data_IF_109453732894
#
_entry.id   IF_109453732894
#
_cell.length_a   1.000
_cell.length_b   1.000
_cell.length_c   1.000
_cell.angle_alpha   90.00
_cell.angle_beta   90.00
_cell.angle_gamma   90.00
#
_symmetry.space_group_name_H-M   'P 1'
#
loop_
_entity.id
_entity.type
_entity.pdbx_description
1 polymer ?
#
# COMPACT_ATOMS: atom_id res chain seq x y z
N UNK A 1 -12.72 -42.99 21.02
CA UNK A 1 -11.95 -41.84 21.61
C UNK A 1 -11.11 -41.13 20.72
N UNK A 2 -10.93 -41.64 19.40
CA UNK A 2 -10.13 -40.71 17.91
C UNK A 2 -11.52 -39.83 18.11
N UNK A 3 -12.86 -39.96 18.09
CA UNK A 3 -13.09 -38.51 17.30
C UNK A 3 -12.98 -37.31 18.35
N UNK A 4 -12.96 -37.34 19.86
CA UNK A 4 -12.53 -36.49 20.94
C UNK A 4 -11.10 -35.61 20.44
N UNK A 5 -10.05 -36.57 19.90
CA UNK A 5 -8.91 -35.79 19.36
C UNK A 5 -9.11 -34.98 18.23
N UNK A 6 -9.49 -35.84 17.36
CA UNK A 6 -9.89 -34.93 15.92
C UNK A 6 -10.54 -33.46 16.49
N UNK A 7 -11.40 -33.62 17.33
CA UNK A 7 -12.49 -32.58 17.99
C UNK A 7 -11.38 -31.27 18.63
N UNK A 8 -10.67 -32.28 19.61
CA UNK A 8 -9.48 -31.05 19.82
C UNK A 8 -8.21 -30.43 19.48
N UNK A 9 -7.56 -31.12 18.35
CA UNK A 9 -6.94 -31.07 17.37
C UNK A 9 -7.40 -29.91 16.59
N UNK A 10 -8.48 -30.08 15.53
CA UNK A 10 -9.67 -28.54 14.94
C UNK A 10 -9.99 -27.60 15.70
N UNK A 11 -9.71 -27.86 17.22
CA UNK A 11 -9.92 -26.54 17.74
C UNK A 11 -8.75 -25.89 18.04
N UNK A 12 -7.67 -26.66 18.35
CA UNK A 12 -6.03 -26.02 18.47
C UNK A 12 -5.78 -25.77 17.16
N UNK A 13 -5.76 -26.09 16.37
CA UNK A 13 -5.70 -25.48 14.82
C UNK A 13 -6.53 -24.18 14.60
N UNK A 14 -7.94 -24.23 14.96
CA UNK A 14 -8.78 -23.02 14.96
C UNK A 14 -8.50 -21.89 15.44
N UNK A 15 -7.86 -22.06 16.92
CA UNK A 15 -7.64 -21.28 17.59
C UNK A 15 -6.41 -20.66 17.10
N UNK A 16 -5.26 -21.84 17.05
CA UNK A 16 -3.94 -21.22 16.16
C UNK A 16 -4.01 -20.63 14.82
N UNK A 17 -5.09 -20.36 13.98
CA UNK A 17 -5.71 -19.68 12.84
C UNK A 17 -6.20 -18.35 13.10
N UNK A 18 -6.38 -18.47 14.58
CA UNK A 18 -7.63 -16.96 14.98
C UNK A 18 -6.05 -16.24 15.58
N UNK A 19 -5.07 -16.71 15.82
CA UNK A 19 -4.24 -15.70 15.96
C UNK A 19 -3.25 -15.29 15.47
N UNK A 20 -3.53 -14.68 14.07
CA UNK A 20 -2.82 -14.22 13.14
C UNK A 20 -3.68 -12.76 12.83
N UNK A 21 -4.64 -12.68 13.22
CA UNK A 21 -5.07 -10.82 12.57
C UNK A 21 -5.81 -10.55 14.30
N UNK A 22 -5.79 -9.12 14.34
CA UNK A 22 -6.18 -8.78 15.57
C UNK A 22 -8.08 -7.73 15.08
N UNK A 23 -8.89 -8.59 15.62
CA UNK A 23 -10.15 -7.54 15.74
C UNK A 23 -9.54 -6.41 15.27
N UNK A 24 -10.74 -5.36 14.57
CA UNK A 24 -10.94 -3.42 14.52
C UNK A 24 -11.24 -3.63 15.68
N UNK A 25 -12.00 -3.88 16.20
CA UNK A 25 -12.24 -3.40 17.91
C UNK A 25 -11.27 -3.28 19.13
N UNK A 26 -9.84 -4.09 18.49
CA UNK A 26 -8.55 -4.35 18.95
C UNK A 26 -7.71 -3.23 18.81
N UNK A 27 -7.62 -2.90 17.67
CA UNK A 27 -7.14 -2.12 16.56
C UNK A 27 -7.56 -0.99 17.21
N UNK A 28 -8.83 -0.79 17.49
CA UNK A 28 -9.63 0.50 17.61
C UNK A 28 -9.26 0.98 19.02
N UNK A 29 -9.06 0.01 20.17
CA UNK A 29 -9.20 -0.01 21.49
C UNK A 29 -7.16 0.37 21.73
N UNK A 30 -6.49 0.12 20.81
CA UNK A 30 -5.32 0.41 21.06
C UNK A 30 -5.01 1.59 20.72
N UNK A 31 -5.16 2.32 19.69
CA UNK A 31 -4.90 3.44 18.89
C UNK A 31 -5.70 4.52 19.60
N UNK A 32 -6.83 4.37 20.14
CA UNK A 32 -7.66 5.43 20.48
C UNK A 32 -7.92 5.61 21.94
N UNK A 33 -7.73 4.13 22.68
CA UNK A 33 -7.88 4.32 24.03
C UNK A 33 -7.21 4.02 24.78
N UNK A 34 -5.72 3.52 24.67
CA UNK A 34 -4.64 3.59 25.26
C UNK A 34 -3.71 4.58 25.03
N UNK A 35 -2.87 4.96 26.04
CA UNK A 35 -1.49 6.29 26.26
C UNK A 35 -0.93 5.52 25.14
N UNK A 36 -0.46 4.32 25.06
CA UNK A 36 0.92 4.06 23.93
C UNK A 36 0.26 3.98 22.68
N UNK A 37 -0.73 3.45 22.31
CA UNK A 37 -1.10 3.38 20.73
C UNK A 37 -1.47 5.16 20.19
N UNK A 38 -1.75 6.08 21.20
CA UNK A 38 -1.92 7.54 20.86
C UNK A 38 -0.73 8.26 20.47
N UNK A 39 0.40 8.01 21.21
CA UNK A 39 1.62 8.06 20.82
C UNK A 39 2.14 7.34 19.70
N UNK A 40 1.65 5.88 19.81
CA UNK A 40 2.16 5.02 18.35
C UNK A 40 1.66 5.75 16.76
N UNK A 41 0.21 6.37 16.83
CA UNK A 41 -0.69 7.17 16.32
C UNK A 41 0.21 8.37 15.41
N UNK A 42 0.45 9.18 16.41
CA UNK A 42 1.37 10.46 16.47
C UNK A 42 2.25 10.25 15.47
N UNK A 43 3.53 9.82 16.03
CA UNK A 43 4.54 9.24 15.26
C UNK A 43 4.07 8.60 13.52
N UNK A 44 2.99 7.29 13.61
CA UNK A 44 3.16 7.02 12.42
C UNK A 44 2.46 8.37 11.15
N UNK A 45 1.57 9.06 11.99
CA UNK A 45 0.83 9.95 11.05
C UNK A 45 2.04 10.86 10.72
N UNK A 46 2.72 11.51 11.68
CA UNK A 46 3.96 12.33 11.67
C UNK A 46 4.72 12.03 10.66
N UNK A 47 5.21 10.49 10.11
CA UNK A 47 6.29 10.15 9.38
C UNK A 47 5.69 10.07 8.10
N UNK A 48 4.16 9.45 8.20
CA UNK A 48 3.11 9.31 6.82
C UNK A 48 3.30 10.44 6.12
N UNK A 49 2.66 11.81 6.80
CA UNK A 49 2.72 13.13 6.45
C UNK A 49 4.07 13.98 5.67
N UNK A 50 5.43 13.36 6.43
CA UNK A 50 6.54 13.23 5.63
C UNK A 50 6.63 12.70 4.31
N UNK A 51 6.04 11.86 4.06
CA UNK A 51 5.87 10.89 2.76
C UNK A 51 4.70 12.10 1.92
N UNK A 52 3.71 12.02 2.56
CA UNK A 52 2.11 12.29 1.46
C UNK A 52 1.27 13.67 2.77
N UNK A 53 2.07 14.82 2.46
CA UNK A 53 1.79 15.88 3.24
C UNK A 53 0.09 15.83 3.08
N UNK A 54 0.16 16.03 1.31
CA UNK A 54 -1.69 16.56 0.92
C UNK A 54 -2.08 14.94 -0.15
N UNK A 55 -3.33 15.32 -0.18
CA UNK A 55 -4.00 14.39 -0.96
C UNK A 55 -5.13 15.19 -1.57
N UNK A 56 -4.62 16.40 -1.94
CA UNK A 56 -6.21 17.27 -2.74
C UNK A 56 -6.27 16.58 -3.97
N UNK A 57 -8.01 16.62 -4.02
CA UNK A 57 -8.51 16.28 -5.33
C UNK A 57 -7.93 14.79 -5.32
N UNK A 58 -7.97 13.60 -4.78
CA UNK A 58 -6.71 12.45 -5.12
C UNK A 58 -7.88 11.48 -4.42
N UNK A 59 -7.87 10.21 -4.65
CA UNK A 59 -8.80 9.17 -4.67
C UNK A 59 -7.88 8.40 -3.49
N UNK A 60 -7.68 8.32 -1.98
CA UNK A 60 -6.86 7.99 -1.07
C UNK A 60 -7.48 6.79 -0.78
N UNK A 61 -6.60 5.52 -0.79
CA UNK A 61 -7.42 4.23 -0.28
C UNK A 61 -6.07 3.43 1.04
N UNK A 62 -7.18 2.82 1.75
CA UNK A 62 -6.42 2.63 3.03
C UNK A 62 -7.18 0.92 2.88
N UNK A 63 -6.08 0.17 3.69
CA UNK A 63 -5.85 -1.23 3.83
C UNK A 63 -5.56 -1.68 4.63
N UNK A 64 -6.62 -2.58 5.25
CA UNK A 64 -6.02 -3.15 7.08
C UNK A 64 -7.02 -2.23 8.03
N UNK A 65 -6.25 -1.56 8.82
CA UNK A 65 -6.57 -0.83 9.74
C UNK A 65 -5.85 0.89 9.48
N UNK A 66 -7.07 1.22 8.11
CA UNK A 66 -6.24 2.24 7.71
C UNK A 66 -6.77 3.90 8.12
N UNK A 67 -8.06 3.59 9.34
CA UNK A 67 -8.15 4.41 10.14
C UNK A 67 -7.66 5.48 11.42
N UNK A 68 -6.04 5.43 11.49
CA UNK A 68 -5.45 6.30 12.33
C UNK A 68 -4.59 7.22 11.53
N UNK A 69 -4.69 6.67 10.19
CA UNK A 69 -3.87 7.70 9.15
C UNK A 69 -4.53 8.51 8.09
N UNK A 70 -6.14 8.02 7.71
CA UNK A 70 -6.63 8.68 6.67
C UNK A 70 -7.41 9.83 7.50
N UNK A 71 -7.03 10.14 8.56
CA UNK A 71 -8.00 11.54 9.14
C UNK A 71 -7.47 13.08 9.03
N UNK A 72 -6.15 12.80 7.93
CA UNK A 72 -5.84 14.37 8.05
C UNK A 72 -6.30 14.54 6.47
N UNK A 73 -6.81 13.44 5.27
CA UNK A 73 -7.13 13.61 4.51
C UNK A 73 -8.52 14.31 4.54
N UNK A 74 -9.45 13.68 5.33
CA UNK A 74 -10.93 14.09 5.32
C UNK A 74 -11.15 15.51 4.98
N UNK A 75 -11.89 15.74 4.17
CA UNK A 75 -12.15 17.12 3.01
C UNK A 75 -11.34 17.67 2.56
N UNK A 76 -10.10 16.88 2.04
CA UNK A 76 -8.94 17.49 0.97
C UNK A 76 -9.14 16.25 0.26
N UNK A 77 -9.36 15.07 0.28
CA UNK A 77 -9.29 14.04 -1.02
C UNK A 77 -10.64 14.23 -1.67
N UNK A 78 -10.62 13.87 -2.91
CA UNK A 78 -11.91 13.72 -3.67
C UNK A 78 -12.65 12.37 -3.04
N UNK A 79 -11.80 11.36 -2.90
CA UNK A 79 -12.55 9.98 -2.18
C UNK A 79 -11.59 9.94 -1.29
N UNK A 80 -12.06 9.05 -0.05
CA UNK A 80 -11.44 8.18 0.72
C UNK A 80 -12.15 6.52 0.69
N UNK A 81 -11.42 5.88 1.13
CA UNK A 81 -12.03 4.31 0.96
C UNK A 81 -11.20 3.51 1.77
N UNK A 82 -11.92 3.47 3.36
CA UNK A 82 -11.09 2.59 4.16
C UNK A 82 -11.77 1.12 3.88
N UNK A 83 -11.11 0.12 3.49
CA UNK A 83 -11.02 -1.26 3.08
C UNK A 83 -9.95 -2.38 4.23
N UNK A 84 -11.51 -3.01 5.21
CA UNK A 84 -10.98 -3.88 6.20
C UNK A 84 -10.93 -4.94 6.09
N UNK A 85 -10.49 -5.94 6.05
CA UNK A 85 -10.71 -7.53 5.49
C UNK A 85 -11.25 -8.26 6.29
N UNK A 86 -11.95 -8.96 5.69
CA UNK A 86 -13.07 -10.02 6.51
C UNK A 86 -12.83 -10.63 8.22
N UNK A 87 -11.05 -10.80 7.79
CA UNK A 87 -10.59 -11.71 9.00
C UNK A 87 -10.47 -10.77 10.31
N UNK A 88 -10.00 -9.35 10.30
CA UNK A 88 -9.96 -8.15 11.01
C UNK A 88 -11.67 -7.60 11.49
N UNK A 89 -12.48 -8.03 10.48
CA UNK A 89 -13.69 -7.34 10.67
C UNK A 89 -13.85 -5.67 10.59
N UNK A 90 -14.59 -5.16 10.28
CA UNK A 90 -15.23 -3.78 10.05
C UNK A 90 -16.08 -2.92 11.10
N UNK A 91 -15.43 -1.83 11.16
CA UNK A 91 -15.88 -0.45 11.84
C UNK A 91 -16.35 0.53 11.30
N UNK A 92 -17.58 0.97 11.16
CA UNK A 92 -17.82 2.35 10.84
C UNK A 92 -16.83 3.11 11.15
N UNK A 93 -16.57 4.20 10.22
CA UNK A 93 -15.34 5.31 10.17
C UNK A 93 -15.44 6.39 9.05
N UNK A 94 -15.62 7.45 9.59
CA UNK A 94 -15.34 8.22 10.82
C UNK A 94 -16.68 8.17 11.95
N UNK A 95 -16.33 8.47 12.68
CA UNK A 95 -17.35 8.48 13.93
C UNK A 95 -18.57 9.72 13.70
N UNK A 96 -19.13 10.05 13.19
CA UNK A 96 -20.21 11.38 13.27
C UNK A 96 -20.32 11.61 11.71
N UNK A 97 -19.81 10.87 11.27
CA UNK A 97 -20.16 11.44 9.24
C UNK A 97 -20.60 10.17 8.54
N UNK A 98 -19.92 10.66 7.53
CA UNK A 98 -20.52 9.52 6.05
C UNK A 98 -19.75 8.21 6.50
N UNK A 99 -19.73 7.17 7.01
CA UNK A 99 -19.23 5.85 6.58
C UNK A 99 -18.31 5.80 5.42
N UNK A 100 -17.12 5.86 5.50
CA UNK A 100 -16.19 5.02 4.13
C UNK A 100 -15.47 4.12 4.76
N UNK A 101 -15.47 3.46 5.39
CA UNK A 101 -15.14 2.41 6.05
C UNK A 101 -15.97 0.87 5.16
N UNK A 102 -15.10 0.21 4.23
CA UNK A 102 -15.71 -1.30 3.41
C UNK A 102 -14.99 -2.63 3.86
N UNK A 103 -16.27 -3.35 4.28
CA UNK A 103 -15.55 -4.60 4.28
C UNK A 103 -14.83 -5.13 3.29
N UNK A 104 -14.42 -5.75 2.76
CA UNK A 104 -13.89 -6.75 1.63
C UNK A 104 -12.65 -7.92 2.01
N UNK A 105 -12.71 -9.22 0.70
CA UNK A 105 -12.01 -10.11 1.51
C UNK A 105 -10.53 -9.28 1.04
N UNK A 106 -8.86 -10.02 0.81
CA UNK A 106 -7.65 -9.61 1.24
C UNK A 106 -7.17 -9.71 -0.50
N UNK A 107 -7.56 -10.60 -0.94
CA UNK A 107 -7.44 -10.43 -2.55
C UNK A 107 -7.92 -10.20 -3.15
N UNK A 108 -9.01 -9.75 -3.33
CA UNK A 108 -10.29 -9.11 -3.84
C UNK A 108 -11.39 -7.94 -3.45
N UNK A 109 -10.49 -6.70 -3.80
CA UNK A 109 -11.03 -5.51 -3.35
C UNK A 109 -12.37 -4.86 -4.37
N UNK A 110 -13.40 -4.75 -4.06
CA UNK A 110 -14.65 -4.12 -4.45
C UNK A 110 -14.30 -2.79 -5.04
N UNK A 111 -13.27 -2.72 -5.82
CA UNK A 111 -12.61 -1.38 -6.50
C UNK A 111 -12.51 -1.37 -8.06
N UNK A 112 -12.41 -0.69 -8.70
CA UNK A 112 -11.98 -0.64 -10.32
C UNK A 112 -10.91 -0.30 -10.30
N UNK A 113 -10.03 -1.03 -11.59
CA UNK A 113 -8.82 -1.37 -11.95
C UNK A 113 -8.60 0.38 -12.07
N UNK A 114 -7.19 0.64 -11.20
CA UNK A 114 -6.49 2.34 -11.96
C UNK A 114 -7.28 3.71 -11.30
N UNK A 115 -7.95 3.00 -10.12
CA UNK A 115 -9.19 4.38 -9.13
C UNK A 115 -8.10 5.23 -8.59
N UNK A 116 -7.34 4.23 -7.83
CA UNK A 116 -6.35 4.86 -6.48
C UNK A 116 -4.94 5.51 -7.00
N UNK A 117 -4.91 6.89 -6.83
CA UNK A 117 -4.37 8.11 -6.88
C UNK A 117 -3.12 7.03 -5.87
N UNK A 118 -3.38 7.32 -4.49
CA UNK A 118 -3.15 6.90 -3.23
C UNK A 118 -3.33 5.77 -2.70
N UNK A 119 -2.31 5.08 -2.57
CA UNK A 119 -2.78 3.48 -1.61
C UNK A 119 -2.19 3.75 -0.24
N UNK A 120 -2.14 3.19 0.88
CA UNK A 120 -1.36 2.31 2.14
C UNK A 120 -2.22 1.23 2.31
N UNK A 121 -1.28 0.92 3.28
CA UNK A 121 -1.32 -0.67 3.84
C UNK A 121 -0.61 0.00 5.59
N UNK A 122 -1.90 -0.52 6.27
CA UNK A 122 -1.34 -0.59 8.11
C UNK A 122 -1.88 -1.96 8.86
N UNK A 123 -1.50 -2.00 8.74
CA UNK A 123 -1.67 -4.04 9.89
C UNK A 123 -2.60 -4.81 8.60
N UNK A 124 -1.93 -5.05 7.60
CA UNK A 124 -2.64 -5.36 6.36
C UNK A 124 -1.25 -6.51 5.86
N UNK A 125 -0.34 -6.21 5.39
CA UNK A 125 0.45 -7.05 4.53
C UNK A 125 1.31 -7.78 5.70
N UNK A 126 1.66 -7.34 6.87
CA UNK A 126 2.29 -8.48 7.77
C UNK A 126 1.06 -9.65 8.57
N UNK A 127 0.13 -9.35 8.30
CA UNK A 127 -0.79 -10.34 8.75
C UNK A 127 -1.47 -11.17 7.63
N UNK A 128 -1.55 -10.95 6.43
CA UNK A 128 -2.32 -11.53 5.62
C UNK A 128 -1.68 -12.80 5.33
N UNK A 129 -1.71 -14.04 4.90
CA UNK A 129 -1.19 -15.14 4.33
C UNK A 129 -1.22 -15.49 3.05
N UNK A 130 -1.68 -14.51 2.15
CA UNK A 130 -1.89 -14.17 0.92
C UNK A 130 -0.99 -12.60 0.27
N UNK A 131 0.30 -12.52 0.55
CA UNK A 131 1.12 -11.34 0.38
C UNK A 131 1.23 -11.03 -0.72
N UNK A 132 1.44 -12.46 -1.93
CA UNK A 132 1.49 -11.95 -3.34
C UNK A 132 -0.01 -11.50 -3.74
N UNK A 133 -0.73 -12.21 -3.82
CA UNK A 133 -2.11 -11.86 -4.23
C UNK A 133 -2.99 -10.42 -4.05
N UNK A 134 -2.25 -10.45 -2.61
CA UNK A 134 -2.49 -8.83 -1.96
C UNK A 134 -1.79 -7.73 -2.81
N UNK A 135 -0.48 -8.03 -2.73
CA UNK A 135 0.18 -6.99 -3.63
C UNK A 135 -0.18 -6.73 -4.96
N UNK A 136 -0.59 -7.96 -5.86
CA UNK A 136 -1.31 -8.02 -7.12
C UNK A 136 -2.32 -6.82 -6.99
N UNK A 137 -3.65 -7.10 -6.00
CA UNK A 137 -4.57 -6.11 -5.90
C UNK A 137 -4.21 -5.09 -5.54
N UNK A 138 -3.20 -4.68 -5.17
CA UNK A 138 -2.93 -3.59 -4.73
C UNK A 138 -2.15 -2.70 -5.95
N UNK A 139 -1.30 -3.49 -6.85
CA UNK A 139 -1.40 -2.90 -7.75
C UNK A 139 -2.35 -2.69 -9.27
N UNK A 140 -3.20 -3.40 -9.12
CA UNK A 140 -4.25 -3.49 -10.26
C UNK A 140 -5.46 -2.09 -9.76
N UNK A 141 -5.74 -2.25 -8.12
CA UNK A 141 -6.26 -0.79 -7.93
C UNK A 141 -5.56 0.38 -7.96
N UNK A 142 -4.51 0.70 -8.39
CA UNK A 142 -3.38 1.77 -8.37
C UNK A 142 -3.29 2.34 -9.18
N UNK A 143 -3.50 3.62 -9.93
CA UNK A 143 -3.65 4.45 -11.03
C UNK A 143 -2.06 4.70 -11.94
N UNK A 144 -2.19 4.60 -13.01
CA UNK A 144 -0.86 5.07 -13.92
C UNK A 144 -0.23 6.34 -13.17
N UNK A 145 0.95 6.17 -12.74
CA UNK A 145 1.63 7.35 -11.24
C UNK A 145 1.19 7.34 -10.29
N UNK A 146 0.21 5.98 -9.57
CA UNK A 146 -0.40 6.53 -8.93
C UNK A 146 0.93 6.31 -7.61
N UNK A 147 0.75 5.94 -6.27
CA UNK A 147 2.25 5.91 -5.39
C UNK A 147 1.54 4.94 -4.07
N UNK A 148 1.69 3.87 -3.74
CA UNK A 148 1.63 3.12 -2.18
C UNK A 148 2.49 2.85 -1.28
N UNK A 149 2.05 3.49 0.01
CA UNK A 149 2.63 3.48 1.27
C UNK A 149 2.52 2.02 2.21
N UNK A 150 3.67 1.31 1.85
CA UNK A 150 3.70 0.19 2.96
C UNK A 150 4.01 0.34 4.11
N UNK A 151 2.97 0.30 5.46
CA UNK A 151 3.64 0.03 6.90
C UNK A 151 3.45 -1.35 7.86
N UNK A 152 4.66 -1.74 7.48
CA UNK A 152 5.31 -3.43 8.48
C UNK A 152 5.81 -2.98 9.13
N UNK A 153 6.26 -3.97 10.55
CA UNK A 153 6.66 -4.07 11.77
C UNK A 153 7.96 -4.27 11.34
N UNK A 154 8.91 -4.03 11.86
CA UNK A 154 10.36 -3.80 11.39
C UNK A 154 11.06 -4.85 12.34
N UNK A 155 11.28 -6.24 11.80
CA UNK A 155 11.82 -7.22 12.29
C UNK A 155 13.15 -7.36 13.44
N UNK A 156 14.03 -6.43 13.56
CA UNK A 156 14.76 -5.25 14.25
C UNK A 156 14.43 -4.38 15.38
N UNK A 157 12.99 -4.35 15.26
CA UNK A 157 12.98 -3.34 16.40
C UNK A 157 12.04 -4.47 17.00
N UNK A 158 11.94 -3.21 18.51
CA UNK A 158 11.39 -3.62 19.62
C UNK A 158 9.59 -4.04 19.66
N UNK A 159 9.12 -3.14 18.88
CA UNK A 159 8.02 -3.15 18.56
C UNK A 159 6.84 -4.77 18.38
N UNK A 160 8.22 -5.16 17.54
CA UNK A 160 7.54 -6.59 16.72
C UNK A 160 7.67 -7.93 17.71
N UNK A 161 8.86 -7.33 18.77
CA UNK A 161 8.83 -8.17 19.63
C UNK A 161 7.87 -8.17 20.83
N UNK A 162 6.94 -7.27 20.92
CA UNK A 162 5.89 -7.18 22.23
C UNK A 162 5.13 -7.61 21.73
N UNK A 163 4.16 -8.33 22.13
CA UNK A 163 2.63 -9.42 21.73
C UNK A 163 1.66 -8.35 22.26
N UNK A 164 2.21 -7.45 23.57
CA UNK A 164 1.61 -6.36 23.95
C UNK A 164 0.90 -5.51 23.03
N UNK A 165 1.21 -5.21 21.63
CA UNK A 165 0.83 -4.16 20.99
C UNK A 165 0.56 -5.12 19.75
N UNK A 166 0.02 -3.94 18.49
CA UNK A 166 -0.41 -4.75 16.96
C UNK A 166 0.67 -4.62 16.43
N UNK A 167 1.80 -4.46 16.72
CA UNK A 167 2.74 -4.69 15.85
C UNK A 167 3.91 -5.83 16.29
N UNK A 168 3.86 -6.59 17.20
CA UNK A 168 3.89 -8.00 17.71
C UNK A 168 3.36 -8.73 16.88
N UNK A 169 1.94 -8.91 16.28
CA UNK A 169 1.37 -10.02 15.69
C UNK A 169 1.64 -9.79 14.16
N UNK A 170 1.46 -10.70 13.43
CA UNK A 170 2.09 -11.01 12.09
C UNK A 170 3.68 -11.15 12.18
N UNK A 171 3.87 -11.37 10.35
CA UNK A 171 5.39 -11.03 10.02
C UNK A 171 6.02 -10.63 9.83
N UNK A 172 7.17 -9.96 10.52
CA UNK A 172 7.81 -8.73 10.41
C UNK A 172 8.76 -8.22 9.44
N UNK A 173 9.12 -8.14 9.16
CA UNK A 173 9.75 -7.57 7.97
C UNK A 173 11.25 -6.47 7.81
N UNK A 174 12.35 -7.17 7.34
CA UNK A 174 13.45 -6.28 6.86
C UNK A 174 13.17 -5.69 6.09
N UNK A 175 13.61 -4.06 5.82
CA UNK A 175 13.66 -3.34 4.65
C UNK A 175 13.31 -3.54 3.57
N UNK A 176 15.51 -5.13 3.51
CA UNK A 176 15.51 -5.63 1.91
C UNK A 176 14.36 -6.61 2.08
N UNK A 177 13.97 -7.18 2.38
CA UNK A 177 12.60 -8.26 2.25
C UNK A 177 11.83 -7.77 1.84
N UNK A 178 11.31 -6.31 2.03
CA UNK A 178 9.94 -5.85 1.93
C UNK A 178 10.79 -5.06 0.13
N UNK A 179 11.51 -4.79 -0.01
CA UNK A 179 11.86 -4.59 -1.35
C UNK A 179 11.83 -4.95 -2.63
N UNK A 180 12.55 -6.48 -1.98
CA UNK A 180 12.82 -7.52 -3.27
C UNK A 180 11.09 -8.13 -3.04
N UNK A 181 10.25 -7.62 -1.76
CA UNK A 181 8.84 -8.76 -1.90
C UNK A 181 8.35 -7.06 -3.21
N UNK A 182 8.45 -6.17 -2.94
CA UNK A 182 7.52 -4.98 -3.51
C UNK A 182 8.10 -4.64 -5.09
N UNK A 183 9.51 -5.07 -5.58
CA UNK A 183 9.92 -5.22 -6.87
C UNK A 183 9.56 -6.48 -7.54
N UNK A 184 9.16 -7.28 -7.37
CA UNK A 184 8.60 -8.87 -7.40
C UNK A 184 7.05 -8.75 -8.14
N UNK A 185 6.33 -7.81 -7.31
CA UNK A 185 5.26 -7.21 -7.96
C UNK A 185 4.80 -6.17 -8.70
N UNK A 186 6.16 -5.65 -9.36
CA UNK A 186 6.25 -4.35 -10.47
C UNK A 186 5.74 -3.03 -9.32
N UNK A 187 6.28 -3.14 -8.06
CA UNK A 187 6.67 -1.77 -7.52
C UNK A 187 7.86 -1.40 -7.40
N UNK A 188 7.97 0.04 -7.52
CA UNK A 188 9.34 0.55 -7.30
C UNK A 188 9.58 1.18 -6.33
N UNK A 189 10.41 0.94 -4.88
CA UNK A 189 10.68 1.43 -3.76
C UNK A 189 11.20 3.19 -4.37
N UNK A 190 10.92 3.82 -3.92
CA UNK A 190 11.09 4.87 -3.74
C UNK A 190 11.97 5.79 -2.43
N UNK A 191 11.46 6.14 -1.49
CA UNK A 191 11.38 6.44 -0.31
C UNK A 191 10.94 5.72 0.90
N UNK A 192 11.73 5.57 2.04
CA UNK A 192 11.53 4.94 3.13
C UNK A 192 11.59 5.97 4.68
N UNK A 193 10.88 5.70 5.54
CA UNK A 193 11.10 6.68 6.90
C UNK A 193 10.69 5.26 7.93
N UNK A 194 11.37 5.22 9.11
CA UNK A 194 11.16 4.55 10.02
C UNK A 194 10.98 5.22 10.90
N UNK A 195 9.94 4.53 11.79
CA UNK A 195 9.52 5.41 12.55
C UNK A 195 9.10 4.12 13.95
N UNK A 196 8.59 5.10 15.15
CA UNK A 196 8.39 4.01 16.77
C UNK A 196 9.47 3.91 17.72
N UNK A 197 10.26 5.41 17.55
CA UNK A 197 11.68 4.61 17.76
C UNK A 197 11.51 4.32 19.41
N UNK A 198 10.20 5.04 19.86
CA UNK A 198 10.27 5.48 21.81
C UNK A 198 9.79 3.56 21.76
N UNK A 199 10.01 3.26 23.24
CA UNK A 199 10.17 1.74 23.49
C UNK A 199 8.54 1.49 23.94
N UNK A 200 8.14 0.24 23.32
CA UNK A 200 6.78 -0.06 23.53
C UNK A 200 6.16 -0.12 25.10
N UNK A 201 6.33 0.58 25.61
CA UNK A 201 5.92 0.43 27.06
C UNK A 201 4.92 1.50 27.07
N UNK A 202 3.72 1.15 28.19
CA UNK A 202 2.97 2.07 28.80
C UNK A 202 3.45 2.65 29.96
N UNK A 203 4.48 2.65 30.46
CA UNK A 203 5.18 3.77 31.67
C UNK A 203 4.50 4.96 31.20
N UNK A 204 4.74 6.10 32.22
CA UNK A 204 4.32 7.58 31.86
C UNK A 204 5.67 8.25 31.35
N UNK A 205 6.58 7.80 32.00
CA UNK A 205 7.84 8.19 31.25
C UNK A 205 8.37 8.11 30.03
N UNK A 206 7.92 7.01 29.30
CA UNK A 206 8.10 7.23 28.08
C UNK A 206 7.24 7.19 26.83
N UNK A 207 6.06 7.86 27.68
CA UNK A 207 4.96 8.15 26.18
C UNK A 207 5.42 9.86 27.10
N UNK A 208 5.63 10.31 28.26
CA UNK A 208 5.80 11.91 27.75
C UNK A 208 7.33 12.13 27.38
N UNK A 209 7.87 11.41 27.21
CA UNK A 209 9.33 11.71 26.52
C UNK A 209 9.90 11.14 24.74
N UNK A 210 8.22 10.48 24.64
CA UNK A 210 8.05 9.98 23.08
C UNK A 210 8.83 10.83 21.93
N UNK A 211 8.31 12.13 22.02
CA UNK A 211 8.89 12.83 21.11
C UNK A 211 10.35 13.38 20.89
N UNK A 212 10.68 13.29 22.19
CA UNK A 212 12.22 13.09 22.54
C UNK A 212 13.23 11.89 21.56
N UNK A 213 12.49 11.01 21.85
CA UNK A 213 13.21 9.81 21.39
C UNK A 213 12.67 9.58 19.69
N UNK A 214 10.97 9.34 19.34
CA UNK A 214 11.65 10.15 18.00
C UNK A 214 12.59 10.94 17.49
N UNK A 215 12.35 12.04 17.61
CA UNK A 215 13.80 13.02 17.24
C UNK A 215 14.90 12.42 17.02
N UNK A 216 15.08 12.24 18.26
CA UNK A 216 16.36 11.33 18.50
C UNK A 216 16.91 10.45 17.71
N UNK A 217 15.84 9.38 17.56
CA UNK A 217 16.07 8.07 16.55
C UNK A 217 16.22 8.38 14.98
N UNK A 218 15.25 9.46 14.65
CA UNK A 218 15.60 9.51 13.45
C UNK A 218 16.63 10.07 12.95
N UNK A 219 17.46 10.93 13.95
CA UNK A 219 18.77 11.54 13.59
C UNK A 219 19.98 10.60 13.92
N UNK A 220 19.59 9.64 14.49
CA UNK A 220 20.68 8.53 14.88
C UNK A 220 19.89 7.02 14.49
N UNK A 221 19.52 7.01 13.15
CA UNK A 221 18.72 6.04 12.27
C UNK A 221 19.61 4.74 12.18
N UNK A 222 20.98 5.17 12.31
CA UNK A 222 22.31 3.94 11.58
C UNK A 222 22.55 3.26 13.16
N UNK A 223 22.17 3.54 14.51
CA UNK A 223 22.47 2.99 15.80
C UNK A 223 21.23 2.40 15.81
N UNK A 224 19.94 3.21 15.96
CA UNK A 224 18.64 2.75 16.64
C UNK A 224 17.60 2.14 15.52
N UNK A 225 17.14 1.10 15.54
CA UNK A 225 16.07 0.51 15.13
C UNK A 225 14.63 1.12 15.72
N UNK A 226 14.22 1.43 14.19
CA UNK A 226 12.60 1.90 14.68
C UNK A 226 11.62 0.60 14.91
N UNK A 227 10.44 0.75 15.17
CA UNK A 227 9.62 -0.27 15.38
C UNK A 227 9.17 -0.83 14.32
N UNK A 228 8.67 0.56 13.08
CA UNK A 228 7.99 -0.16 11.95
C UNK A 228 9.19 1.00 10.59
N UNK A 229 8.99 -0.05 9.40
CA UNK A 229 9.33 0.55 8.19
C UNK A 229 8.05 1.08 7.64
N UNK A 230 8.10 2.29 6.72
CA UNK A 230 7.09 2.87 5.81
C UNK A 230 7.94 3.32 4.83
N UNK A 231 7.05 2.35 3.75
CA UNK A 231 8.17 2.19 2.38
C UNK A 231 7.00 2.94 1.30
N UNK A 232 7.42 3.73 0.71
CA UNK A 232 6.91 4.29 -0.73
C UNK A 232 7.21 4.01 -1.79
N UNK A 233 5.90 3.28 -2.79
CA UNK A 233 6.53 2.79 -3.90
C UNK A 233 5.77 3.49 -4.59
N UNK A 234 5.65 3.08 -6.32
CA UNK A 234 5.15 3.89 -7.17
C UNK A 234 5.26 2.52 -8.37
N UNK A 235 3.57 2.51 -9.12
CA UNK A 235 3.44 1.61 -9.79
C UNK A 235 4.78 1.62 -10.89
N UNK A 236 5.00 0.79 -10.97
CA UNK A 236 5.75 0.15 -12.20
C UNK A 236 5.13 -0.12 -13.24
N UNK A 237 4.67 0.67 -14.71
CA UNK A 237 3.96 0.47 -15.99
C UNK A 237 5.10 0.48 -16.85
N UNK A 238 5.06 -0.69 -17.67
CA UNK A 238 5.72 -0.97 -18.79
C UNK A 238 5.00 -0.41 -19.39
N UNK A 239 5.50 0.52 -20.21
CA UNK A 239 5.20 1.02 -22.11
C UNK A 239 5.11 -0.26 -22.73
N UNK A 240 4.40 -0.64 -23.40
CA UNK A 240 4.63 -1.65 -24.27
C UNK A 240 5.52 -0.98 -25.46
N UNK A 241 6.97 -1.29 -25.64
CA UNK A 241 7.45 -0.60 -26.56
C UNK A 241 6.92 -1.50 -27.80
N UNK A 242 5.42 -0.74 -27.94
CA UNK A 242 5.37 -1.38 -29.73
C UNK A 242 6.56 -0.21 -30.29
N UNK A 243 7.23 -1.02 -31.34
CA UNK A 243 7.67 -0.74 -32.25
C UNK A 243 6.81 0.60 -33.01
N UNK A 244 6.77 1.78 -32.61
CA UNK A 244 5.79 3.16 -33.06
C UNK A 244 5.90 2.85 -34.98
N UNK A 245 4.53 3.10 -35.32
CA UNK A 245 3.85 3.51 -36.62
C UNK A 245 5.06 4.25 -37.76
N UNK A 246 6.21 5.24 -36.76
CA UNK A 246 6.90 5.78 -37.35
C UNK A 246 8.39 5.04 -37.74
N UNK A 247 8.57 3.60 -37.83
CA UNK A 247 8.74 2.85 -38.96
C UNK A 247 8.41 2.07 -39.81
N UNK A 248 6.97 2.84 -40.04
CA UNK A 248 6.15 2.79 -41.44
C UNK A 248 6.50 3.47 -42.11
N UNK A 249 6.60 4.58 -42.02
CA UNK A 249 6.49 6.04 -42.72
C UNK A 249 7.94 6.17 -43.44
N UNK A 250 9.21 5.19 -43.29
CA UNK A 250 10.58 5.64 -43.42
C UNK A 250 10.69 4.80 -44.76
N UNK A 251 9.19 4.31 -45.71
CA UNK A 251 10.24 3.75 -47.28
C UNK A 251 9.47 5.04 -47.79
N UNK A 252 10.33 5.80 -48.77
CA UNK A 252 10.08 6.98 -49.64
C UNK A 252 9.34 5.89 -50.51
N UNK A 253 8.55 6.81 -51.10
CA UNK A 253 7.85 6.06 -52.03
C UNK A 253 8.72 6.40 -53.48
N UNK A 254 8.69 4.81 -53.87
CA UNK A 254 9.91 4.66 -54.91
C UNK A 254 8.83 5.77 -56.29
N UNK A 255 9.38 6.85 -56.76
CA UNK A 255 8.70 7.20 -57.91
C UNK A 255 9.05 6.10 -59.18
N UNK A 256 7.85 5.65 -59.98
CA UNK A 256 8.18 4.81 -60.83
C UNK A 256 8.63 5.78 -62.08
N UNK A 257 9.73 5.83 -62.29
CA UNK A 257 10.56 6.39 -63.58
C UNK A 257 10.01 5.36 -64.47
N UNK A 258 9.19 6.01 -65.80
CA UNK A 258 8.49 5.22 -66.68
C UNK A 258 7.46 5.26 -66.77
N UNK A 259 6.48 6.25 -66.75
CA UNK A 259 5.27 6.50 -67.22
C UNK A 259 5.79 7.41 -68.97
N UNK A 260 5.65 6.79 -70.09
CA UNK A 260 6.11 7.08 -71.31
C UNK A 260 4.90 8.10 -71.57
N UNK A 261 5.16 9.52 -71.92
CA UNK A 261 3.75 10.71 -71.86
C UNK A 261 3.34 9.90 -73.73
N UNK A 262 1.76 9.79 -73.83
CA UNK A 262 1.51 9.66 -75.01
C UNK A 262 1.84 11.12 -75.68
N UNK A 263 2.66 10.65 -77.14
CA UNK A 263 2.88 11.35 -78.13
C UNK A 263 1.80 11.69 -78.74
N UNK A 264 1.58 13.29 -79.55
CA UNK A 264 0.82 13.99 -80.28
C UNK A 264 0.29 12.88 -81.36
N UNK A 265 -1.08 12.70 -81.64
CA UNK A 265 -1.62 12.22 -82.77
C UNK A 265 -1.71 13.49 -83.71
N UNK A 266 -1.24 12.65 -85.18
CA UNK A 266 -1.08 13.29 -86.01
C UNK A 266 -2.35 13.62 -86.80
N UNK A 267 -2.85 15.16 -87.29
CA UNK A 267 -4.19 15.96 -87.37
C UNK A 267 -4.35 15.14 -88.75
N UNK A 268 -5.97 14.37 -89.02
CA UNK A 268 -6.20 14.31 -90.81
C UNK A 268 -6.57 15.39 -91.20
N UNK A 269 -6.23 15.90 -92.23
CA UNK A 269 -6.53 16.99 -93.47
C UNK A 269 -8.06 16.47 -94.00
N UNK A 270 -9.01 17.37 -93.94
CA UNK A 270 -10.23 17.51 -94.69
C UNK A 270 -10.18 17.91 -96.16
N UNK A 271 -11.11 16.53 -97.09
CA UNK A 271 -11.37 17.24 -98.09
C UNK A 271 -12.63 17.23 -98.52
#
# INVERSE_FOLDING_TARGET
MWLGYLAVMAKLIADTAETMHLDALELRNFYYRTGLGRVAQRSLRQSFLELWPEAQGQTVVGFGFPAPLLRPYMGKARRIVALMPGQQGVMSWPRGEANVSVLCEETQWPLPTGIADKLFLLHGLETTDYPSELLEECWRVLGAGGRAIFVVPNRSGMWSRTDSTPFGFGRPYSLRQLEVQLKRHAFTPERYVTSLYTPPSPRRFWLRTSDFWEGTGRRLSSVFSGGVHIVEASKQVYAPTRPGLRQMVRRPLRVLEGATQPGPVAGAEPA
#
